data_IF_252972279892
#
_entry.id   IF_252972279892
#
_cell.length_a   1.000
_cell.length_b   1.000
_cell.length_c   1.000
_cell.angle_alpha   90.00
_cell.angle_beta   90.00
_cell.angle_gamma   90.00
#
_symmetry.space_group_name_H-M   'P 1'
#
loop_
_entity.id
_entity.type
_entity.pdbx_description
1 polymer ?
#
# COMPACT_ATOMS: atom_id res chain seq x y z
N UNK A 1 -19.10 -18.52 -19.41
CA UNK A 1 -17.97 -17.97 -20.12
C UNK A 1 -17.79 -16.67 -20.21
N UNK A 2 -18.80 -16.38 -21.08
CA UNK A 2 -18.45 -14.51 -21.20
C UNK A 2 -18.60 -13.69 -19.55
N UNK A 3 -18.80 -13.72 -18.37
CA UNK A 3 -18.42 -13.40 -17.03
C UNK A 3 -17.30 -13.46 -16.88
N UNK A 4 -16.32 -14.99 -17.33
CA UNK A 4 -15.67 -15.18 -16.51
C UNK A 4 -14.19 -14.00 -17.54
N UNK A 5 -14.86 -14.00 -18.62
CA UNK A 5 -13.40 -13.32 -19.79
C UNK A 5 -13.73 -12.06 -18.81
N UNK A 6 -14.84 -11.31 -18.79
CA UNK A 6 -14.78 -10.15 -18.17
C UNK A 6 -14.19 -10.16 -16.80
N UNK A 7 -14.47 -10.86 -16.12
CA UNK A 7 -13.77 -10.58 -14.54
C UNK A 7 -12.43 -10.75 -14.75
N UNK A 8 -12.09 -11.46 -15.27
CA UNK A 8 -10.30 -11.59 -15.89
C UNK A 8 -9.77 -10.80 -16.27
N UNK A 9 -10.11 -9.92 -17.45
CA UNK A 9 -10.03 -8.53 -18.07
C UNK A 9 -10.42 -7.42 -16.91
N UNK A 10 -11.12 -7.62 -16.22
CA UNK A 10 -10.90 -6.69 -15.58
C UNK A 10 -10.45 -6.34 -14.54
N UNK A 11 -9.88 -7.62 -13.52
CA UNK A 11 -8.90 -8.26 -12.56
C UNK A 11 -7.05 -7.97 -13.57
N UNK A 12 -7.01 -7.88 -14.79
CA UNK A 12 -5.56 -7.91 -15.39
C UNK A 12 -5.23 -6.41 -15.50
N UNK A 13 -6.75 -5.77 -15.71
CA UNK A 13 -6.52 -4.22 -15.55
C UNK A 13 -6.01 -3.89 -14.48
N UNK A 14 -6.49 -4.02 -13.53
CA UNK A 14 -7.00 -3.87 -11.93
C UNK A 14 -4.85 -4.04 -11.34
N UNK A 15 -4.33 -5.05 -11.79
CA UNK A 15 -3.15 -5.26 -11.53
C UNK A 15 -1.99 -4.40 -12.63
N UNK A 16 -2.68 -4.67 -14.15
CA UNK A 16 -1.77 -3.75 -14.79
C UNK A 16 -1.66 -2.37 -14.19
N UNK A 17 -2.65 -1.71 -13.83
CA UNK A 17 -2.68 -0.41 -13.01
C UNK A 17 -1.92 -0.28 -11.98
N UNK A 18 -1.77 -1.09 -10.97
CA UNK A 18 -0.84 -1.18 -10.05
C UNK A 18 0.58 -0.78 -10.24
N UNK A 19 0.69 -2.34 -11.71
CA UNK A 19 2.39 -2.14 -11.68
C UNK A 19 2.89 -1.04 -12.78
N UNK A 20 2.04 -0.31 -13.75
CA UNK A 20 2.13 0.99 -14.07
C UNK A 20 2.83 2.14 -12.99
N UNK A 21 1.82 2.16 -11.78
CA UNK A 21 1.79 3.01 -10.66
C UNK A 21 3.19 2.84 -9.78
N UNK A 22 3.75 1.84 -9.44
CA UNK A 22 4.74 1.37 -8.92
C UNK A 22 6.29 1.85 -9.91
N UNK A 23 6.39 1.72 -10.94
CA UNK A 23 7.07 2.14 -12.57
C UNK A 23 7.39 3.54 -12.38
N UNK A 24 5.70 4.26 -12.31
CA UNK A 24 6.02 5.51 -12.33
C UNK A 24 6.27 6.10 -10.83
N UNK A 25 6.61 6.01 -9.66
CA UNK A 25 6.58 5.98 -8.45
C UNK A 25 8.47 6.60 -8.15
N UNK A 26 8.75 7.49 -8.10
CA UNK A 26 9.96 8.06 -7.99
C UNK A 26 10.33 7.31 -6.61
N UNK A 27 11.83 6.95 -6.63
CA UNK A 27 12.27 5.84 -5.67
C UNK A 27 11.56 4.06 -5.16
N UNK A 28 10.39 4.12 -6.30
CA UNK A 28 10.16 2.99 -6.08
C UNK A 28 9.57 2.59 -4.83
N UNK A 29 9.36 3.54 -3.69
CA UNK A 29 8.92 3.27 -2.28
C UNK A 29 6.92 3.37 -2.56
N UNK A 30 6.53 1.91 -1.95
CA UNK A 30 5.48 2.49 -1.21
C UNK A 30 5.44 2.96 -0.41
N UNK A 31 4.78 3.75 -0.57
CA UNK A 31 4.20 4.78 0.57
C UNK A 31 3.38 3.58 1.90
N UNK A 32 3.71 3.09 2.83
CA UNK A 32 3.48 2.15 3.41
C UNK A 32 1.71 1.74 3.37
N UNK A 33 1.64 0.86 3.63
CA UNK A 33 0.01 0.29 2.95
C UNK A 33 -0.74 0.12 4.51
N UNK A 34 -0.04 0.74 5.49
CA UNK A 34 -0.49 1.94 6.77
C UNK A 34 -1.44 3.00 6.48
N UNK A 35 -3.24 2.74 6.80
CA UNK A 35 -4.02 3.94 5.83
C UNK A 35 -3.11 5.20 6.61
N UNK A 36 -2.45 5.60 7.92
CA UNK A 36 -1.89 6.44 8.65
C UNK A 36 -1.36 7.06 8.24
N UNK A 37 -0.24 5.91 7.24
CA UNK A 37 1.13 6.70 6.58
C UNK A 37 1.04 6.64 5.03
N UNK A 38 -0.72 6.78 4.70
CA UNK A 38 -0.60 7.17 3.07
C UNK A 38 -0.41 8.64 2.99
N UNK A 39 0.51 9.37 2.05
CA UNK A 39 0.54 10.66 2.30
C UNK A 39 -0.25 11.45 1.28
N UNK A 40 -1.75 11.17 1.27
CA UNK A 40 -2.80 12.10 1.04
C UNK A 40 -3.28 12.37 2.47
N UNK A 41 -3.17 11.47 3.99
CA UNK A 41 -3.69 11.66 4.57
C UNK A 41 -2.65 11.89 5.97
N UNK A 42 -1.40 12.01 5.66
CA UNK A 42 -0.31 11.58 6.54
C UNK A 42 0.73 13.13 6.18
N UNK A 43 0.28 14.37 6.18
CA UNK A 43 1.20 15.35 5.25
C UNK A 43 2.31 15.83 5.86
N UNK A 44 2.05 15.19 7.51
CA UNK A 44 2.94 15.43 8.42
C UNK A 44 4.39 14.83 8.84
N UNK A 45 4.41 13.91 8.09
CA UNK A 45 4.78 12.67 8.47
C UNK A 45 5.13 11.78 10.05
N UNK A 46 3.71 11.41 10.42
CA UNK A 46 3.71 11.26 11.68
C UNK A 46 3.65 9.64 11.72
N UNK A 47 3.72 8.82 12.84
CA UNK A 47 4.08 7.75 13.21
C UNK A 47 3.17 6.78 13.00
N UNK A 48 3.06 5.79 12.42
CA UNK A 48 1.64 5.05 11.87
C UNK A 48 0.66 4.82 13.18
N UNK A 49 -0.34 5.36 13.78
CA UNK A 49 -0.50 5.21 14.78
C UNK A 49 -1.46 3.58 15.23
N UNK A 50 -1.19 2.95 14.81
CA UNK A 50 -1.32 1.48 15.16
C UNK A 50 -0.38 0.85 15.72
N UNK A 51 0.74 0.80 15.29
CA UNK A 51 2.26 0.41 15.39
C UNK A 51 3.48 0.83 15.73
N UNK A 52 3.13 2.32 15.61
CA UNK A 52 4.27 3.30 15.77
C UNK A 52 5.69 3.31 14.53
N UNK A 53 5.41 2.65 13.96
CA UNK A 53 6.69 2.62 12.95
C UNK A 53 6.47 4.36 12.55
N UNK A 54 7.68 4.76 11.47
CA UNK A 54 8.20 6.09 10.58
C UNK A 54 7.94 5.58 9.56
N UNK A 55 7.41 6.79 8.13
CA UNK A 55 7.11 6.21 7.29
C UNK A 55 8.10 5.54 6.21
N UNK A 56 9.30 5.74 6.63
CA UNK A 56 10.36 5.15 5.95
C UNK A 56 11.08 3.83 6.38
N UNK A 57 10.46 3.23 7.90
CA UNK A 57 10.51 2.31 8.37
C UNK A 57 9.56 1.34 8.08
N UNK A 58 10.13 -0.11 7.54
CA UNK A 58 9.31 -1.12 7.00
C UNK A 58 8.50 -2.32 8.23
N UNK A 59 9.35 -2.02 8.86
CA UNK A 59 9.10 -3.03 10.41
C UNK A 59 8.28 -2.29 11.17
N UNK A 60 6.71 -3.04 12.17
CA UNK A 60 6.08 -1.77 12.86
C UNK A 60 7.04 -2.55 14.13
N UNK A 61 7.17 -1.75 14.63
CA UNK A 61 7.80 -1.48 16.51
C UNK A 61 7.50 -2.27 17.50
N UNK A 62 5.53 -2.14 17.25
CA UNK A 62 5.06 -2.87 18.19
C UNK A 62 4.70 -4.17 18.51
N UNK A 63 5.51 -5.29 19.08
CA UNK A 63 5.34 -6.57 18.66
C UNK A 63 4.11 -7.25 19.29
N UNK A 64 3.06 -6.38 19.45
CA UNK A 64 1.60 -7.15 19.92
C UNK A 64 0.84 -6.80 18.69
N UNK A 65 0.99 -5.75 17.75
CA UNK A 65 0.61 -5.37 16.47
C UNK A 65 0.62 -6.96 15.68
N UNK A 66 1.23 -7.99 15.51
CA UNK A 66 1.51 -8.73 14.93
C UNK A 66 0.10 -9.82 15.43
N UNK A 67 -0.34 -10.03 16.30
CA UNK A 67 -1.24 -11.08 16.73
C UNK A 67 -2.51 -11.08 16.69
N UNK A 68 -3.12 -9.94 15.60
CA UNK A 68 -4.31 -10.78 15.47
C UNK A 68 -4.24 -11.29 13.98
#
# INVERSE_FOLDING_TARGET
>A
MKLILLTIGLLALAFAGIAIKIWAKKDGKFAGTCASQSPFLNKSGEACSFCGKMPDEQECKDPKAHQN
#
